data_IF_654980622175
#
_entry.id   IF_654980622175
#
_cell.length_a   1.000
_cell.length_b   1.000
_cell.length_c   1.000
_cell.angle_alpha   90.00
_cell.angle_beta   90.00
_cell.angle_gamma   90.00
#
_symmetry.space_group_name_H-M   'P 1'
#
loop_
_entity.id
_entity.type
_entity.pdbx_description
1 polymer ?
#
# COMPACT_ATOMS: atom_id res chain seq x y z
N UNK A 1 14.12 -39.00 3.31
CA UNK A 1 12.90 -39.25 2.63
C UNK A 1 11.80 -38.06 3.34
N UNK A 2 11.89 -37.36 4.27
CA UNK A 2 10.66 -36.37 4.86
C UNK A 2 10.32 -35.40 3.54
N UNK A 3 11.39 -34.47 3.72
CA UNK A 3 11.00 -33.09 2.56
C UNK A 3 10.48 -33.97 1.08
N UNK A 4 10.54 -34.93 0.31
CA UNK A 4 10.27 -35.41 -0.56
C UNK A 4 8.45 -35.56 -0.87
N UNK A 5 7.93 -36.13 0.63
CA UNK A 5 6.60 -36.29 1.08
C UNK A 5 6.00 -34.83 1.28
N UNK A 6 6.37 -33.82 1.93
CA UNK A 6 5.29 -32.67 2.03
C UNK A 6 5.58 -32.08 1.00
N UNK A 7 6.23 -32.29 -0.13
CA UNK A 7 6.42 -31.68 -1.45
C UNK A 7 5.01 -32.41 -2.58
N UNK A 8 5.13 -33.24 -2.34
CA UNK A 8 4.05 -34.31 -2.95
C UNK A 8 2.35 -33.49 -2.21
N UNK A 9 2.60 -33.96 -0.80
CA UNK A 9 1.53 -33.53 -0.27
C UNK A 9 1.07 -32.15 -0.63
N UNK A 10 2.09 -31.13 -0.93
CA UNK A 10 1.86 -29.71 -1.24
C UNK A 10 1.29 -29.52 -2.73
N UNK A 11 1.71 -30.55 -3.46
CA UNK A 11 1.33 -30.03 -4.97
C UNK A 11 -0.09 -31.08 -4.58
N UNK A 12 -0.70 -32.06 -4.53
CA UNK A 12 -1.81 -33.12 -4.66
C UNK A 12 -2.69 -31.89 -3.94
N UNK A 13 -2.67 -31.15 -2.87
CA UNK A 13 -3.56 -29.70 -2.30
C UNK A 13 -3.77 -28.82 -3.48
N UNK A 14 -2.72 -28.65 -3.71
CA UNK A 14 -3.05 -27.23 -5.30
C UNK A 14 -3.35 -27.85 -6.57
N UNK A 15 -3.38 -28.78 -6.52
CA UNK A 15 -3.73 -29.74 -7.72
C UNK A 15 -5.09 -29.79 -7.49
N UNK A 16 -6.01 -30.52 -6.44
CA UNK A 16 -6.69 -30.02 -5.72
C UNK A 16 -7.88 -29.02 -5.67
N UNK A 17 -7.00 -27.48 -5.52
CA UNK A 17 -8.01 -26.45 -5.22
C UNK A 17 -8.03 -26.13 -6.41
N UNK A 18 -7.20 -26.50 -7.68
CA UNK A 18 -7.15 -25.55 -9.33
C UNK A 18 -8.55 -26.54 -9.95
N UNK A 19 -8.75 -27.91 -9.31
CA UNK A 19 -10.10 -28.59 -9.97
C UNK A 19 -11.06 -27.85 -9.26
N UNK A 20 -11.69 -27.52 -8.13
CA UNK A 20 -12.72 -27.08 -7.71
C UNK A 20 -13.21 -25.41 -8.38
N UNK A 21 -11.96 -25.00 -8.76
CA UNK A 21 -12.65 -23.78 -9.43
C UNK A 21 -13.00 -23.92 -10.62
N UNK A 22 -12.68 -24.45 -11.41
CA UNK A 22 -12.93 -25.15 -12.52
C UNK A 22 -14.06 -25.30 -13.12
N UNK A 23 -14.92 -26.20 -12.17
CA UNK A 23 -15.96 -26.23 -12.15
C UNK A 23 -17.03 -25.72 -11.63
N UNK A 24 -17.03 -24.72 -11.06
CA UNK A 24 -17.81 -23.45 -10.50
C UNK A 24 -18.40 -22.60 -11.85
N UNK A 25 -17.88 -22.22 -13.03
CA UNK A 25 -17.82 -21.04 -13.76
C UNK A 25 -18.42 -21.95 -14.81
N UNK A 26 -18.81 -23.43 -15.25
CA UNK A 26 -19.12 -23.92 -16.40
C UNK A 26 -20.45 -23.88 -16.05
N UNK A 27 -21.33 -24.21 -15.05
CA UNK A 27 -22.73 -24.83 -15.05
C UNK A 27 -23.37 -23.82 -15.71
N UNK A 28 -23.37 -22.50 -15.17
CA UNK A 28 -24.50 -21.47 -16.45
C UNK A 28 -24.69 -22.07 -17.61
N UNK A 29 -22.92 -21.53 -18.25
CA UNK A 29 -22.93 -21.62 -19.81
C UNK A 29 -23.17 -22.96 -20.44
N UNK A 30 -23.39 -23.68 -19.66
CA UNK A 30 -23.90 -24.94 -19.88
C UNK A 30 -25.15 -25.06 -20.35
N UNK A 31 -26.43 -24.60 -19.32
CA UNK A 31 -27.80 -24.83 -19.60
C UNK A 31 -28.05 -23.91 -20.80
N UNK A 32 -27.54 -22.72 -20.98
CA UNK A 32 -27.52 -22.05 -22.01
C UNK A 32 -27.61 -22.76 -23.34
N UNK A 33 -26.09 -23.15 -23.49
CA UNK A 33 -25.65 -23.91 -24.42
C UNK A 33 -26.55 -25.25 -24.64
N UNK A 34 -27.26 -25.92 -23.60
CA UNK A 34 -27.90 -27.31 -24.03
C UNK A 34 -29.18 -26.57 -24.28
N UNK A 35 -30.23 -25.49 -24.06
CA UNK A 35 -31.09 -24.76 -25.02
C UNK A 35 -30.93 -24.55 -26.24
N UNK A 36 -29.68 -23.53 -26.64
CA UNK A 36 -29.21 -23.47 -28.26
C UNK A 36 -29.68 -24.60 -29.04
N UNK A 37 -29.05 -25.82 -28.42
CA UNK A 37 -28.70 -27.07 -29.79
C UNK A 37 -30.16 -27.66 -29.18
N UNK A 38 -31.10 -27.64 -27.82
CA UNK A 38 -32.67 -28.14 -28.29
C UNK A 38 -33.64 -27.13 -29.76
N UNK A 39 -32.94 -25.95 -29.63
CA UNK A 39 -33.50 -25.10 -30.57
C UNK A 39 -33.02 -25.54 -32.12
N UNK A 40 -31.54 -25.69 -31.87
CA UNK A 40 -31.57 -25.92 -33.84
C UNK A 40 -31.90 -27.06 -33.77
N UNK A 41 -32.25 -27.93 -33.07
CA UNK A 41 -32.94 -29.44 -33.17
C UNK A 41 -34.09 -29.64 -34.00
N UNK A 42 -34.73 -28.13 -33.30
CA UNK A 42 -36.17 -28.12 -33.85
C UNK A 42 -36.85 -27.15 -34.79
N UNK A 43 -35.57 -25.99 -34.98
CA UNK A 43 -35.48 -25.40 -36.13
C UNK A 43 -35.05 -26.41 -37.33
N UNK A 44 -34.30 -27.78 -37.21
CA UNK A 44 -34.48 -28.71 -38.55
C UNK A 44 -35.37 -29.35 -38.93
N UNK A 45 -35.90 -29.55 -37.77
CA UNK A 45 -37.66 -30.22 -37.77
C UNK A 45 -38.46 -29.46 -38.86
N UNK A 46 -38.15 -27.81 -38.09
CA UNK A 46 -39.06 -26.60 -38.80
C UNK A 46 -38.71 -27.23 -40.44
N UNK A 47 -37.41 -26.72 -40.59
CA UNK A 47 -37.22 -26.49 -42.05
C UNK A 47 -37.69 -28.06 -43.01
N UNK A 48 -37.36 -29.29 -42.21
CA UNK A 48 -37.82 -30.43 -42.77
C UNK A 48 -39.16 -30.19 -43.12
N UNK A 49 -40.12 -30.00 -42.06
CA UNK A 49 -41.38 -30.17 -42.46
C UNK A 49 -41.77 -28.98 -43.51
N UNK A 50 -41.56 -27.68 -43.49
CA UNK A 50 -41.46 -26.90 -44.08
C UNK A 50 -41.19 -26.93 -46.11
N UNK A 51 -39.89 -27.81 -45.94
CA UNK A 51 -39.51 -28.41 -47.33
C UNK A 51 -40.22 -29.10 -48.09
N UNK A 52 -41.00 -30.13 -47.20
CA UNK A 52 -42.42 -31.05 -47.72
C UNK A 52 -43.78 -30.65 -48.37
N UNK A 53 -43.60 -30.88 -49.74
CA UNK A 53 -44.73 -30.72 -50.35
C UNK A 53 -45.50 -31.87 -50.68
N UNK A 54 -46.48 -32.30 -50.07
CA UNK A 54 -46.96 -34.00 -49.80
C UNK A 54 -48.16 -33.84 -50.51
N UNK A 55 -48.78 -32.85 -51.36
CA UNK A 55 -50.12 -32.59 -52.08
C UNK A 55 -49.57 -33.51 -53.18
N UNK A 56 -50.90 -33.88 -54.36
CA UNK A 56 -50.62 -34.60 -55.66
C UNK A 56 -50.68 -33.65 -56.22
N UNK A 57 -50.82 -31.98 -56.19
CA UNK A 57 -50.55 -30.68 -56.97
C UNK A 57 -49.34 -29.87 -56.48
N UNK A 58 -48.55 -30.61 -55.74
CA UNK A 58 -47.39 -29.63 -55.61
C UNK A 58 -47.55 -28.81 -54.21
N UNK A 59 -48.31 -28.83 -53.35
CA UNK A 59 -48.62 -28.03 -52.12
C UNK A 59 -48.86 -28.50 -50.97
N UNK A 60 -48.65 -27.47 -50.25
CA UNK A 60 -48.23 -28.67 -48.73
C UNK A 60 -49.69 -28.79 -48.79
N UNK A 61 -50.21 -29.67 -47.81
CA UNK A 61 -50.97 -30.55 -47.05
C UNK A 61 -51.93 -30.04 -45.92
N UNK A 62 -52.87 -30.00 -45.51
CA UNK A 62 -53.16 -30.02 -43.89
C UNK A 62 -52.31 -30.24 -42.99
N UNK A 63 -51.99 -31.25 -42.96
CA UNK A 63 -50.97 -32.05 -42.05
C UNK A 63 -49.48 -31.59 -41.78
N UNK A 64 -49.32 -31.26 -43.08
CA UNK A 64 -47.85 -30.38 -43.22
C UNK A 64 -47.77 -29.12 -42.31
N UNK A 65 -49.01 -27.98 -42.78
CA UNK A 65 -48.88 -27.50 -42.39
C UNK A 65 -49.00 -26.94 -40.72
N UNK A 66 -50.15 -27.92 -40.38
CA UNK A 66 -49.83 -28.69 -38.65
C UNK A 66 -48.50 -28.74 -38.12
N UNK A 67 -47.79 -29.76 -38.87
CA UNK A 67 -47.13 -30.22 -38.11
C UNK A 67 -46.22 -28.88 -38.51
N UNK A 68 -45.89 -27.84 -39.50
CA UNK A 68 -45.02 -26.35 -39.62
C UNK A 68 -45.72 -25.86 -38.30
N UNK A 69 -46.63 -25.42 -37.50
CA UNK A 69 -47.47 -25.15 -36.75
C UNK A 69 -46.25 -25.37 -35.24
N UNK A 70 -46.71 -26.52 -35.26
CA UNK A 70 -46.38 -27.69 -34.18
C UNK A 70 -44.50 -26.90 -33.33
N UNK A 71 -44.32 -27.16 -34.77
CA UNK A 71 -42.36 -26.97 -34.97
C UNK A 71 -42.59 -25.44 -34.22
N UNK A 72 -43.30 -24.31 -34.69
CA UNK A 72 -42.89 -23.02 -34.97
C UNK A 72 -43.57 -22.96 -33.47
N UNK A 73 -44.52 -23.57 -32.88
CA UNK A 73 -44.65 -23.19 -31.39
C UNK A 73 -43.58 -23.69 -30.47
N UNK A 74 -42.94 -24.42 -31.13
CA UNK A 74 -42.02 -25.44 -29.49
C UNK A 74 -40.94 -24.61 -30.18
N UNK A 75 -40.48 -24.05 -31.16
CA UNK A 75 -39.22 -22.84 -31.09
C UNK A 75 -39.61 -21.93 -30.29
N UNK A 76 -41.07 -21.61 -30.22
CA UNK A 76 -40.84 -19.69 -29.37
C UNK A 76 -41.15 -19.86 -28.26
N UNK A 77 -41.40 -21.36 -27.61
CA UNK A 77 -41.11 -21.95 -26.49
C UNK A 77 -39.95 -21.94 -25.90
N UNK A 78 -39.63 -22.78 -26.77
CA UNK A 78 -37.71 -22.38 -26.36
C UNK A 78 -37.00 -20.97 -26.67
N UNK A 79 -37.30 -20.48 -27.34
CA UNK A 79 -37.00 -19.13 -27.33
C UNK A 79 -37.02 -18.15 -26.28
N UNK A 80 -38.33 -18.19 -25.57
CA UNK A 80 -38.69 -17.99 -24.05
C UNK A 80 -38.17 -18.43 -23.24
N UNK A 81 -37.71 -20.17 -22.85
CA UNK A 81 -36.66 -20.12 -22.05
C UNK A 81 -35.54 -19.48 -22.16
N UNK A 82 -34.66 -19.71 -23.20
CA UNK A 82 -33.62 -18.68 -23.74
C UNK A 82 -33.67 -17.66 -23.02
N UNK A 83 -34.61 -16.82 -23.14
CA UNK A 83 -34.33 -15.09 -22.96
C UNK A 83 -34.71 -15.42 -21.77
N UNK A 84 -35.08 -15.91 -20.76
CA UNK A 84 -35.69 -16.35 -19.22
C UNK A 84 -34.00 -16.39 -18.72
N UNK A 85 -33.68 -17.38 -19.17
CA UNK A 85 -32.21 -18.11 -18.95
C UNK A 85 -31.12 -16.57 -18.98
N UNK A 86 -31.15 -16.08 -20.42
CA UNK A 86 -30.12 -14.71 -20.67
C UNK A 86 -30.43 -13.19 -19.39
N UNK A 87 -31.59 -13.83 -19.07
CA UNK A 87 -31.94 -12.50 -18.29
C UNK A 87 -31.74 -12.31 -16.87
N UNK A 88 -32.01 -14.42 -16.10
CA UNK A 88 -30.90 -14.62 -14.95
C UNK A 88 -30.07 -14.59 -14.99
N UNK A 89 -29.20 -14.61 -15.84
CA UNK A 89 -27.52 -14.74 -16.07
C UNK A 89 -26.97 -13.36 -16.18
N UNK A 90 -27.92 -12.45 -16.74
CA UNK A 90 -27.56 -10.72 -16.54
C UNK A 90 -27.97 -10.40 -15.05
N UNK A 91 -28.85 -10.59 -14.58
CA UNK A 91 -29.32 -9.88 -13.25
C UNK A 91 -27.64 -10.67 -12.46
N UNK A 92 -27.80 -12.07 -12.67
CA UNK A 92 -26.94 -12.28 -11.74
C UNK A 92 -24.97 -12.03 -12.26
N UNK A 93 -24.78 -11.52 -12.89
CA UNK A 93 -23.59 -10.78 -13.20
C UNK A 93 -23.67 -9.48 -12.40
N UNK A 94 -24.70 -9.15 -12.80
CA UNK A 94 -25.24 -7.06 -12.19
C UNK A 94 -24.82 -7.28 -10.54
N UNK A 95 -25.71 -8.38 -10.07
CA UNK A 95 -25.88 -8.49 -9.01
C UNK A 95 -23.69 -8.86 -8.13
N UNK A 96 -23.18 -9.74 -8.88
CA UNK A 96 -21.77 -9.50 -8.42
C UNK A 96 -21.36 -8.47 -8.47
N UNK A 97 -21.02 -8.14 -9.95
CA UNK A 97 -20.31 -6.71 -10.25
C UNK A 97 -20.58 -5.50 -9.02
N UNK A 98 -21.99 -5.40 -9.16
CA UNK A 98 -22.43 -4.86 -7.54
C UNK A 98 -22.22 -4.87 -6.23
N UNK A 99 -21.94 -6.27 -6.01
CA UNK A 99 -21.17 -6.90 -4.01
C UNK A 99 -19.78 -6.55 -4.82
N UNK A 100 -18.77 -6.96 -5.91
CA UNK A 100 -17.65 -6.29 -5.92
C UNK A 100 -17.19 -5.02 -5.65
N UNK A 101 -18.30 -4.17 -6.56
CA UNK A 101 -17.74 -3.05 -6.56
C UNK A 101 -17.90 -2.02 -5.04
N UNK A 102 -18.94 -3.15 -4.16
CA UNK A 102 -19.02 -2.28 -2.78
C UNK A 102 -17.65 -2.69 -1.67
N UNK A 103 -17.44 -4.21 -2.19
CA UNK A 103 -16.34 -4.85 -1.53
C UNK A 103 -15.36 -3.75 -1.58
N UNK A 104 -14.71 -3.92 -2.68
CA UNK A 104 -13.76 -2.75 -3.42
C UNK A 104 -13.87 -1.21 -2.23
N UNK A 105 -14.83 -0.54 -2.63
CA UNK A 105 -15.12 0.74 -2.17
C UNK A 105 -14.62 0.23 -0.49
N UNK A 106 -15.48 -0.52 0.21
CA UNK A 106 -15.49 -0.65 1.81
C UNK A 106 -13.90 -0.67 1.77
N UNK A 107 -12.84 -2.01 1.01
CA UNK A 107 -11.64 -1.72 0.85
C UNK A 107 -10.68 -0.54 0.74
N UNK A 108 -10.95 0.32 -0.19
CA UNK A 108 -10.25 1.63 -0.06
C UNK A 108 -10.57 2.69 1.17
N UNK A 109 -12.17 2.44 1.96
CA UNK A 109 -12.15 3.20 2.55
C UNK A 109 -11.19 3.08 4.10
N UNK A 110 -11.49 1.44 3.72
CA UNK A 110 -10.37 1.16 5.20
C UNK A 110 -8.58 1.25 4.56
N UNK A 111 -8.33 1.19 3.98
CA UNK A 111 -7.06 1.75 3.35
C UNK A 111 -7.01 2.79 3.69
N UNK A 112 -7.69 3.90 3.40
CA UNK A 112 -7.64 5.33 3.63
C UNK A 112 -7.46 5.62 5.01
N UNK A 113 -8.22 4.83 6.03
CA UNK A 113 -8.38 4.87 7.44
C UNK A 113 -6.65 4.53 8.23
N UNK A 114 -6.09 3.63 7.78
CA UNK A 114 -4.70 2.96 8.14
C UNK A 114 -3.73 4.05 8.09
N UNK A 115 -3.97 4.35 6.60
CA UNK A 115 -3.12 5.51 5.89
C UNK A 115 -2.99 6.79 6.67
N UNK A 116 -4.37 7.24 7.01
CA UNK A 116 -4.52 8.40 7.35
C UNK A 116 -3.97 8.31 9.03
N UNK A 117 -4.38 7.26 10.02
CA UNK A 117 -3.84 6.83 11.36
C UNK A 117 -2.21 6.76 11.05
N UNK A 118 -1.92 6.26 10.70
CA UNK A 118 -0.13 6.05 10.20
C UNK A 118 0.10 7.26 9.83
N UNK A 119 -0.27 8.01 9.43
CA UNK A 119 -0.14 9.83 9.22
C UNK A 119 0.33 10.73 10.37
N UNK A 120 -1.46 10.17 11.23
CA UNK A 120 -0.94 10.89 12.29
C UNK A 120 -0.28 10.31 13.13
N UNK A 121 -0.02 9.24 13.34
CA UNK A 121 1.04 8.61 14.52
C UNK A 121 2.43 9.32 14.09
N UNK A 122 2.80 9.07 12.32
CA UNK A 122 3.94 9.67 11.94
C UNK A 122 4.39 11.19 12.63
N UNK A 123 3.50 11.95 11.98
CA UNK A 123 3.70 13.00 13.30
C UNK A 123 3.27 13.86 14.21
N UNK A 124 2.53 13.05 15.17
CA UNK A 124 3.11 12.80 16.27
C UNK A 124 4.69 12.60 16.87
N UNK A 125 4.87 11.40 15.81
CA UNK A 125 6.56 10.92 16.42
C UNK A 125 7.56 12.23 16.01
N UNK A 126 7.44 12.16 14.51
CA UNK A 126 7.76 13.98 14.39
C UNK A 126 7.88 15.31 15.44
N UNK A 127 6.75 15.19 15.52
CA UNK A 127 6.89 16.37 16.62
C UNK A 127 7.56 16.21 17.89
N UNK A 128 7.44 15.03 18.28
CA UNK A 128 8.42 14.30 19.94
C UNK A 128 10.15 14.58 19.61
N UNK A 129 10.21 14.02 18.27
CA UNK A 129 11.50 13.98 18.06
C UNK A 129 12.29 15.73 17.43
N UNK A 130 11.63 16.58 17.17
CA UNK A 130 11.37 17.69 17.20
C UNK A 130 11.65 18.74 18.50
N UNK A 131 10.73 17.89 18.99
CA UNK A 131 11.19 18.63 20.98
C UNK A 131 12.34 18.17 21.38
N UNK A 132 12.83 16.82 21.35
CA UNK A 132 14.13 16.54 21.77
C UNK A 132 14.95 17.27 21.15
N UNK A 133 15.09 17.21 20.03
CA UNK A 133 16.34 18.08 19.08
C UNK A 133 16.34 19.55 19.73
N UNK A 134 14.97 20.08 20.06
CA UNK A 134 14.92 21.34 20.49
C UNK A 134 15.75 21.38 22.11
N UNK A 135 15.49 20.30 23.16
CA UNK A 135 15.77 20.51 23.99
C UNK A 135 17.55 20.16 24.13
N UNK A 136 17.96 19.20 22.86
CA UNK A 136 19.16 18.98 23.07
C UNK A 136 20.34 20.05 22.42
N UNK A 137 19.41 20.94 21.68
CA UNK A 137 20.69 21.94 21.17
C UNK A 137 20.22 23.33 22.38
N UNK A 138 19.22 23.08 23.08
CA UNK A 138 19.31 24.23 24.28
C UNK A 138 20.28 23.77 25.65
N UNK A 139 20.41 22.30 25.64
CA UNK A 139 21.46 21.93 26.14
C UNK A 139 23.25 22.02 26.52
N UNK A 140 22.70 21.83 24.68
CA UNK A 140 24.44 22.30 23.96
C UNK A 140 24.54 23.60 24.28
N UNK A 141 23.57 24.48 23.97
CA UNK A 141 23.76 25.94 23.73
C UNK A 141 24.59 27.05 25.76
N UNK A 142 23.47 25.85 26.80
CA UNK A 142 23.83 26.13 27.76
C UNK A 142 25.35 25.76 28.62
N UNK A 143 25.72 24.46 28.09
CA UNK A 143 27.07 23.79 28.14
C UNK A 143 27.88 24.43 27.52
N UNK A 144 28.09 25.35 26.23
CA UNK A 144 29.07 25.83 25.75
C UNK A 144 28.71 27.21 26.31
N UNK A 145 27.76 27.94 27.01
CA UNK A 145 27.86 29.34 27.56
C UNK A 145 28.58 28.62 29.03
N UNK A 146 28.25 27.84 29.69
CA UNK A 146 28.82 27.13 30.75
C UNK A 146 30.68 27.41 30.68
N UNK A 147 30.92 27.03 29.21
CA UNK A 147 32.46 26.70 28.86
C UNK A 147 33.22 27.97 28.92
N UNK A 148 32.38 28.85 28.28
CA UNK A 148 32.67 29.97 28.10
C UNK A 148 32.84 30.51 29.20
N UNK A 149 32.05 30.63 29.98
CA UNK A 149 32.39 31.52 31.45
C UNK A 149 33.49 30.87 31.81
N UNK A 150 33.57 29.61 32.29
CA UNK A 150 34.24 29.18 33.08
C UNK A 150 35.70 29.69 32.36
N UNK A 151 35.78 29.48 31.04
CA UNK A 151 37.61 30.12 30.53
C UNK A 151 37.78 31.49 30.37
N UNK A 152 36.46 32.08 30.59
CA UNK A 152 36.74 33.79 30.63
C UNK A 152 37.03 34.22 31.82
N UNK A 153 36.35 33.24 33.31
CA UNK A 153 37.03 33.71 34.55
C UNK A 153 38.30 33.00 34.93
N UNK A 154 39.10 31.54 34.12
CA UNK A 154 40.48 31.38 33.96
C UNK A 154 41.11 32.51 33.32
N UNK A 155 41.14 33.08 32.33
CA UNK A 155 41.81 34.26 31.15
C UNK A 155 41.84 35.21 32.66
N UNK A 156 40.81 35.69 33.48
CA UNK A 156 40.66 36.65 34.23
C UNK A 156 42.01 36.48 35.63
N UNK A 157 42.24 34.89 36.15
CA UNK A 157 43.05 34.79 37.13
C UNK A 157 44.22 34.67 36.41
N UNK A 158 44.47 34.31 34.94
CA UNK A 158 45.99 34.18 34.58
C UNK A 158 45.98 35.85 34.36
N UNK A 159 45.64 36.66 33.90
CA UNK A 159 45.69 37.71 33.43
C UNK A 159 46.58 38.84 35.08
N UNK A 160 45.56 38.03 36.22
CA UNK A 160 45.86 38.67 37.81
C UNK A 160 47.20 38.46 38.21
N UNK A 161 47.32 37.07 37.61
CA UNK A 161 48.82 36.54 38.21
C UNK A 161 50.14 37.15 37.43
N UNK A 162 49.82 37.05 35.94
CA UNK A 162 50.75 37.68 35.12
C UNK A 162 51.01 39.43 35.57
N UNK A 163 49.74 40.24 35.93
CA UNK A 163 50.22 41.62 36.89
C UNK A 163 50.82 41.62 38.02
N UNK A 164 50.57 40.57 39.03
CA UNK A 164 51.22 40.49 39.88
C UNK A 164 52.65 40.07 39.75
N UNK A 165 53.24 39.50 38.88
CA UNK A 165 54.63 38.74 38.99
C UNK A 165 55.16 40.21 38.26
N UNK A 166 54.45 41.07 37.32
CA UNK A 166 55.30 42.21 36.69
C UNK A 166 55.52 42.87 38.14
N UNK A 167 54.29 43.19 38.85
CA UNK A 167 54.82 44.26 39.41
C UNK A 167 56.07 43.69 40.89
N UNK A 168 55.90 42.95 40.96
CA UNK A 168 56.85 42.15 41.90
C UNK A 168 58.03 41.97 41.28
N UNK A 169 58.19 41.73 39.76
CA UNK A 169 59.84 42.28 39.20
C UNK A 169 60.12 43.71 38.83
N UNK A 170 59.12 44.54 38.58
CA UNK A 170 59.42 45.73 38.76
C UNK A 170 59.67 46.08 40.23
N UNK A 171 59.55 45.86 41.07
CA UNK A 171 59.99 46.00 43.05
C UNK A 171 61.35 45.37 43.00
N UNK A 172 61.80 44.34 42.30
CA UNK A 172 62.58 43.72 42.34
C UNK A 172 63.97 44.77 41.42
N UNK A 173 63.53 44.85 40.71
CA UNK A 173 64.18 45.99 39.21
C UNK A 173 64.37 46.97 39.86
N UNK A 174 63.44 47.72 41.34
CA UNK A 174 63.99 49.35 41.67
C UNK A 174 64.59 48.14 42.74
N UNK A 175 64.65 47.93 43.89
CA UNK A 175 65.56 47.29 44.42
C UNK A 175 66.63 47.50 44.41
N UNK A 176 66.70 46.97 42.90
CA UNK A 176 68.36 46.50 42.41
C UNK A 176 69.42 47.64 42.39
N UNK A 177 68.32 48.86 41.23
CA UNK A 177 68.65 50.18 41.14
C UNK A 177 68.46 51.01 42.25
N UNK A 178 67.98 50.90 43.15
CA UNK A 178 68.41 51.36 44.70
C UNK A 178 69.75 50.90 44.97
N UNK A 179 69.79 50.04 44.97
CA UNK A 179 71.22 49.32 45.28
C UNK A 179 72.34 49.27 44.73
N UNK A 180 72.37 49.92 43.36
CA UNK A 180 73.40 50.69 42.37
C UNK A 180 73.67 51.93 42.97
N UNK A 181 72.90 52.67 43.08
CA UNK A 181 72.62 53.78 43.58
C UNK A 181 73.55 54.40 45.10
N UNK A 182 73.14 53.32 45.74
CA UNK A 182 73.56 53.39 47.40
C UNK A 182 75.24 53.10 47.56
N UNK A 183 75.41 52.56 46.93
CA UNK A 183 76.88 52.00 46.53
C UNK A 183 77.83 53.09 45.53
N UNK A 184 77.40 53.47 44.75
CA UNK A 184 78.04 54.90 44.23
C UNK A 184 77.69 56.01 45.11
N UNK A 185 77.05 56.48 45.63
CA UNK A 185 77.18 57.25 47.45
C UNK A 185 77.97 57.29 48.29
N UNK A 186 78.32 56.01 48.36
CA UNK A 186 79.30 54.93 49.26
C UNK A 186 80.35 55.32 48.73
N UNK A 187 81.16 55.51 47.76
CA UNK A 187 82.30 55.11 47.26
C UNK A 187 82.97 56.94 47.39
N UNK A 188 81.48 58.02 47.06
CA UNK A 188 82.32 59.63 46.85
C UNK A 188 82.07 60.21 48.38
N UNK A 189 82.06 58.97 49.42
CA UNK A 189 82.21 59.83 50.82
C UNK A 189 83.78 59.05 51.80
N UNK A 190 84.49 58.77 51.19
CA UNK A 190 85.98 58.28 51.00
C UNK A 190 86.59 59.30 50.29
#
# INVERSE_FOLDING_TARGET
MKNNMCRKLIFLFLFGLHLTIAYGQNQDSTRLSQLLKEREKIHQEYVFYNAQNSNFWGKKSKKDLLSVIESLKNIIRKDSEIIKEINTESLRRHAQVTIEKERIQNQVIDDRRVVNDNFYELKSQLNSLQNRLKVKENALHKATEQAEALQNNRKKYDLMLVFCGLVILGLLFYLFALRGRLNQKSQKKR
#
